data_IF_400435876053
#
_entry.id   IF_400435876053
#
_cell.length_a   1.000
_cell.length_b   1.000
_cell.length_c   1.000
_cell.angle_alpha   90.00
_cell.angle_beta   90.00
_cell.angle_gamma   90.00
#
_symmetry.space_group_name_H-M   'P 1'
#
loop_
_entity.id
_entity.type
_entity.pdbx_description
1 polymer ?
#
# COMPACT_ATOMS: atom_id res chain seq x y z
N UNK A 1 -27.88 -72.36 16.57
CA UNK A 1 -28.12 -72.47 18.26
C UNK A 1 -26.60 -71.82 18.77
N UNK A 2 -27.18 -70.76 19.36
CA UNK A 2 -28.47 -69.38 19.34
C UNK A 2 -27.46 -68.54 19.56
N UNK A 3 -28.66 -67.41 19.24
CA UNK A 3 -28.82 -65.62 19.54
C UNK A 3 -29.60 -65.56 20.80
N UNK A 4 -29.33 -64.50 21.70
CA UNK A 4 -29.76 -63.48 21.90
C UNK A 4 -29.65 -62.76 23.29
N UNK A 5 -30.28 -61.43 23.27
CA UNK A 5 -29.90 -59.81 23.66
C UNK A 5 -30.12 -59.73 25.09
N UNK A 6 -30.12 -58.11 25.48
CA UNK A 6 -30.38 -57.44 26.69
C UNK A 6 -30.40 -58.25 28.21
N UNK A 7 -30.56 -57.10 28.99
CA UNK A 7 -30.38 -55.26 29.15
C UNK A 7 -30.28 -55.04 30.59
N UNK A 8 -29.71 -53.97 31.29
CA UNK A 8 -29.72 -53.45 32.58
C UNK A 8 -30.60 -54.18 33.94
N UNK A 9 -30.08 -53.34 35.43
CA UNK A 9 -30.20 -52.35 35.80
C UNK A 9 -29.42 -52.35 37.49
N UNK A 10 -29.32 -51.43 37.99
CA UNK A 10 -28.30 -50.63 38.12
C UNK A 10 -28.31 -49.16 39.28
N UNK A 11 -27.37 -49.25 39.93
CA UNK A 11 -26.63 -48.53 40.91
C UNK A 11 -25.99 -47.87 41.47
N UNK A 12 -25.60 -46.68 41.67
CA UNK A 12 -24.64 -45.13 42.60
C UNK A 12 -23.65 -45.42 42.16
N UNK A 13 -22.71 -44.51 41.87
CA UNK A 13 -22.43 -43.32 41.88
C UNK A 13 -21.49 -42.72 43.46
N UNK A 14 -20.53 -42.03 42.97
CA UNK A 14 -19.91 -40.93 43.40
C UNK A 14 -18.92 -40.22 42.31
N UNK A 15 -19.17 -39.15 42.29
CA UNK A 15 -18.49 -38.34 41.23
C UNK A 15 -16.78 -37.56 41.73
N UNK A 16 -16.47 -37.45 40.70
CA UNK A 16 -15.07 -36.63 41.31
C UNK A 16 -14.87 -36.31 39.70
N UNK A 17 -15.02 -35.03 39.04
CA UNK A 17 -14.95 -34.19 38.16
C UNK A 17 -13.58 -33.43 37.83
N UNK A 18 -12.66 -34.30 37.46
CA UNK A 18 -11.79 -33.14 36.84
C UNK A 18 -11.75 -33.21 34.99
N UNK A 19 -12.30 -31.93 35.02
CA UNK A 19 -12.34 -31.33 33.96
C UNK A 19 -10.96 -30.46 33.33
N UNK A 20 -10.31 -31.78 32.57
CA UNK A 20 -9.15 -31.29 32.21
C UNK A 20 -9.28 -30.25 30.62
N UNK A 21 -10.44 -29.18 30.49
CA UNK A 21 -10.58 -28.32 29.56
C UNK A 21 -9.52 -27.23 30.02
N UNK A 22 -8.39 -27.50 30.08
CA UNK A 22 -7.48 -26.07 29.79
C UNK A 22 -5.76 -25.97 28.56
N UNK A 23 -6.62 -25.30 27.09
CA UNK A 23 -5.13 -24.66 26.80
C UNK A 23 -3.80 -25.33 26.47
N UNK A 24 -3.88 -25.75 25.68
CA UNK A 24 -2.49 -25.34 24.51
C UNK A 24 -2.71 -24.53 24.19
N UNK A 25 -2.38 -22.95 24.83
CA UNK A 25 -1.94 -21.95 24.93
C UNK A 25 -0.77 -21.59 24.27
N UNK A 26 -0.37 -20.80 23.00
CA UNK A 26 0.85 -21.01 22.25
C UNK A 26 1.84 -20.24 22.64
N UNK A 27 3.03 -21.26 22.55
CA UNK A 27 4.06 -21.09 23.16
C UNK A 27 4.39 -19.42 22.80
N UNK A 28 4.47 -18.86 23.66
CA UNK A 28 4.43 -16.67 23.31
C UNK A 28 6.52 -17.27 23.07
N UNK A 29 6.46 -17.42 21.98
CA UNK A 29 7.54 -16.65 21.43
C UNK A 29 8.25 -15.73 22.03
N UNK A 30 9.18 -15.60 23.24
CA UNK A 30 9.78 -14.59 23.51
C UNK A 30 10.44 -13.47 22.63
N UNK A 31 10.65 -12.08 22.93
CA UNK A 31 11.33 -11.63 21.69
C UNK A 31 13.07 -11.65 21.99
N UNK A 32 13.97 -12.01 21.33
CA UNK A 32 15.28 -12.52 22.14
C UNK A 32 16.25 -11.00 22.32
N UNK A 33 15.52 -9.90 22.34
CA UNK A 33 16.16 -8.50 22.43
C UNK A 33 15.71 -7.75 23.70
N UNK A 34 14.33 -8.07 23.77
CA UNK A 34 13.94 -7.94 25.47
C UNK A 34 13.53 -9.38 26.39
N UNK A 35 13.62 -9.96 26.34
CA UNK A 35 12.97 -11.44 26.45
C UNK A 35 11.85 -11.54 27.37
N UNK A 36 11.08 -10.15 26.85
CA UNK A 36 9.35 -10.31 27.04
C UNK A 36 8.62 -10.93 25.97
N UNK A 37 7.55 -11.47 26.18
CA UNK A 37 6.66 -11.98 25.33
C UNK A 37 6.47 -11.15 23.82
N UNK A 38 6.06 -11.48 22.49
CA UNK A 38 6.41 -10.82 21.80
C UNK A 38 5.38 -10.18 21.28
N UNK A 39 5.58 -8.37 21.29
CA UNK A 39 4.34 -7.45 21.36
C UNK A 39 4.67 -6.86 19.48
N UNK A 40 3.55 -6.59 18.61
CA UNK A 40 3.61 -5.68 17.46
C UNK A 40 4.98 -6.61 16.45
N UNK A 41 4.30 -8.08 16.43
CA UNK A 41 5.30 -8.42 15.66
C UNK A 41 5.99 -8.21 14.10
N UNK A 42 7.43 -8.12 14.67
CA UNK A 42 8.25 -7.77 13.49
C UNK A 42 9.39 -8.88 13.16
N UNK A 43 9.15 -9.24 11.46
CA UNK A 43 10.13 -10.12 11.09
C UNK A 43 11.30 -9.06 10.50
N UNK A 44 12.25 -10.42 9.98
CA UNK A 44 13.62 -9.49 9.21
C UNK A 44 13.76 -10.50 8.17
N UNK A 45 13.50 -9.63 6.78
CA UNK A 45 12.94 -10.08 5.56
C UNK A 45 13.65 -11.48 4.66
N UNK A 46 15.38 -11.17 4.98
CA UNK A 46 15.89 -12.94 4.35
C UNK A 46 15.87 -14.09 5.36
N UNK A 47 15.69 -13.46 6.87
CA UNK A 47 15.81 -14.58 7.72
C UNK A 47 14.32 -14.68 8.65
N UNK A 48 13.43 -13.90 8.26
CA UNK A 48 12.20 -14.55 9.41
C UNK A 48 12.47 -14.47 10.61
N UNK A 49 13.06 -14.04 11.19
CA UNK A 49 13.38 -14.18 13.13
C UNK A 49 12.48 -13.05 13.18
N UNK A 50 11.48 -13.32 14.44
CA UNK A 50 10.72 -12.47 15.19
C UNK A 50 11.33 -12.10 16.17
N UNK A 51 10.58 -10.36 16.27
CA UNK A 51 11.04 -9.53 17.63
C UNK A 51 10.03 -8.66 17.43
N UNK A 52 10.00 -8.31 19.10
CA UNK A 52 9.07 -7.06 19.14
C UNK A 52 9.36 -5.78 18.15
N UNK A 53 8.41 -4.87 17.42
CA UNK A 53 8.87 -3.95 16.18
C UNK A 53 9.89 -2.60 16.75
N UNK A 54 9.83 -2.54 17.98
CA UNK A 54 9.95 -1.61 18.77
C UNK A 54 11.64 -1.97 18.83
N UNK A 55 11.15 -3.11 19.52
CA UNK A 55 13.17 -3.68 19.38
C UNK A 55 13.68 -3.75 18.76
N UNK A 56 13.97 -4.51 17.08
CA UNK A 56 14.15 -4.49 16.19
C UNK A 56 14.34 -3.30 15.63
N UNK A 57 13.74 -2.23 15.61
CA UNK A 57 13.70 -0.73 15.36
C UNK A 57 14.80 -0.04 15.95
N UNK A 58 14.85 -0.30 17.68
CA UNK A 58 16.23 0.10 18.47
C UNK A 58 17.45 -0.43 17.95
N UNK A 59 17.26 -1.61 17.45
CA UNK A 59 19.21 -2.34 17.20
C UNK A 59 19.03 -1.62 15.74
N UNK A 60 18.29 -1.83 14.45
CA UNK A 60 18.44 -0.82 13.16
C UNK A 60 19.37 0.64 13.59
N UNK A 61 18.81 1.42 14.76
CA UNK A 61 19.29 2.64 15.51
C UNK A 61 20.32 2.99 15.75
N UNK A 62 20.96 1.65 16.95
CA UNK A 62 22.32 1.60 17.16
C UNK A 62 22.97 1.03 16.76
N UNK A 63 23.12 0.30 15.53
CA UNK A 63 23.91 -0.70 14.38
C UNK A 63 24.16 1.09 13.70
N UNK A 64 22.88 1.40 12.90
CA UNK A 64 23.24 2.81 12.20
C UNK A 64 24.12 3.94 12.96
N UNK A 65 24.32 4.33 14.28
CA UNK A 65 25.06 5.29 15.19
C UNK A 65 26.28 4.84 15.02
N UNK A 66 26.34 3.62 14.81
CA UNK A 66 28.41 2.80 14.77
C UNK A 66 28.80 2.99 13.95
N UNK A 67 28.38 3.03 12.17
CA UNK A 67 28.96 2.95 11.28
C UNK A 67 28.75 4.79 11.26
N UNK A 68 30.14 5.13 10.33
CA UNK A 68 30.23 6.58 9.89
C UNK A 68 29.28 6.76 8.11
N UNK A 69 28.75 4.94 7.82
CA UNK A 69 27.76 5.74 6.37
C UNK A 69 26.90 5.24 6.67
N UNK A 70 25.40 5.58 6.06
CA UNK A 70 24.33 4.78 6.15
C UNK A 70 24.02 3.60 5.80
N UNK A 71 23.45 2.65 6.23
CA UNK A 71 23.34 1.35 6.24
C UNK A 71 22.20 0.81 5.24
N UNK A 72 23.02 0.03 4.41
CA UNK A 72 22.14 -0.35 3.30
C UNK A 72 21.38 -1.64 3.28
N UNK A 73 22.11 -2.05 4.78
CA UNK A 73 21.66 -3.75 5.26
C UNK A 73 21.66 -3.72 7.00
N UNK A 74 21.27 -4.57 7.51
CA UNK A 74 20.92 -4.76 9.21
C UNK A 74 21.37 -6.38 9.26
N UNK A 75 22.70 -6.36 10.13
CA UNK A 75 22.51 -8.00 11.13
C UNK A 75 21.35 -7.89 11.84
N UNK A 76 21.12 -9.62 11.25
CA UNK A 76 19.84 -9.89 12.65
C UNK A 76 20.48 -10.04 13.91
N UNK A 77 19.99 -9.74 14.87
CA UNK A 77 20.37 -10.09 16.34
C UNK A 77 21.20 -11.72 16.65
N UNK A 78 20.12 -12.28 16.33
CA UNK A 78 19.83 -13.71 16.21
C UNK A 78 21.39 -14.71 15.33
N UNK A 79 20.60 -14.68 14.79
CA UNK A 79 21.66 -15.29 13.23
C UNK A 79 22.54 -14.67 12.58
N UNK A 80 22.94 -13.35 12.82
CA UNK A 80 23.82 -12.69 12.14
C UNK A 80 23.52 -12.36 10.69
N UNK A 81 22.84 -12.80 9.65
CA UNK A 81 22.37 -12.80 8.26
C UNK A 81 21.48 -11.08 8.05
N UNK A 82 22.47 -11.10 7.09
CA UNK A 82 21.89 -9.36 6.28
C UNK A 82 20.47 -9.31 5.66
N UNK A 83 19.68 -8.51 6.29
CA UNK A 83 19.02 -8.23 5.96
C UNK A 83 18.77 -6.82 5.21
N UNK A 84 17.61 -6.88 4.29
CA UNK A 84 17.31 -5.15 3.87
C UNK A 84 16.38 -4.43 4.67
N UNK A 85 15.15 -5.44 5.44
CA UNK A 85 14.01 -4.55 5.49
C UNK A 85 13.72 -5.10 6.56
N UNK A 86 12.83 -4.29 7.55
CA UNK A 86 11.90 -5.33 8.88
C UNK A 86 10.40 -5.39 8.24
N UNK A 87 9.64 -6.16 7.88
CA UNK A 87 8.12 -6.41 7.63
C UNK A 87 7.30 -6.54 9.25
N UNK A 88 6.56 -5.72 9.58
CA UNK A 88 5.52 -5.25 10.53
C UNK A 88 3.82 -4.73 9.97
N UNK A 89 3.22 -4.67 11.17
CA UNK A 89 2.15 -4.20 11.08
C UNK A 89 0.65 -5.00 10.67
N UNK A 90 0.78 -6.44 10.57
CA UNK A 90 0.13 -6.97 9.98
C UNK A 90 -1.36 -7.12 10.41
N UNK A 91 -2.03 -6.62 8.91
CA UNK A 91 -3.81 -6.27 9.42
C UNK A 91 -4.61 -6.86 7.71
N UNK A 92 -5.17 -8.14 8.58
CA UNK A 92 -6.35 -8.69 7.75
C UNK A 92 -5.93 -9.40 6.20
N UNK A 93 -4.56 -9.20 5.77
CA UNK A 93 -4.40 -9.36 4.45
C UNK A 93 -3.58 -8.03 3.66
N UNK A 94 -3.46 -7.13 4.55
CA UNK A 94 -1.81 -5.87 4.33
C UNK A 94 -0.99 -6.22 5.42
N UNK A 95 0.67 -5.82 5.21
CA UNK A 95 1.50 -5.75 5.97
C UNK A 95 2.52 -4.41 5.57
N UNK A 96 3.01 -4.05 6.45
CA UNK A 96 4.66 -3.27 6.48
C UNK A 96 5.48 -3.51 6.34
N UNK A 97 6.45 -2.83 5.27
CA UNK A 97 7.53 -3.00 5.28
C UNK A 97 8.42 -1.99 5.03
N UNK A 98 9.57 -1.91 5.70
CA UNK A 98 10.67 -0.58 6.57
C UNK A 98 11.88 -1.29 5.91
N UNK A 99 12.61 -0.87 5.03
CA UNK A 99 13.61 -0.87 4.66
C UNK A 99 15.01 -0.69 5.45
N UNK A 100 15.59 -0.75 5.40
CA UNK A 100 16.77 -0.08 6.49
C UNK A 100 17.75 1.17 5.73
N UNK A 101 17.59 1.40 4.62
CA UNK A 101 17.91 2.53 3.87
C UNK A 101 16.90 3.44 3.23
N UNK A 102 15.63 3.34 4.22
CA UNK A 102 14.93 4.12 3.96
C UNK A 102 15.21 5.98 3.95
N UNK A 103 15.92 5.87 4.77
CA UNK A 103 16.58 7.45 4.87
C UNK A 103 17.80 7.90 3.25
N UNK A 104 18.00 6.65 2.66
CA UNK A 104 18.20 7.16 1.37
C UNK A 104 17.03 7.00 0.22
N UNK A 105 16.12 5.94 0.33
CA UNK A 105 15.44 6.02 -0.65
C UNK A 105 14.77 6.93 -0.33
N UNK A 106 13.80 7.64 0.47
CA UNK A 106 13.47 8.51 0.74
C UNK A 106 14.00 10.13 0.14
N UNK A 107 15.30 9.90 0.20
CA UNK A 107 16.06 10.98 -0.81
C UNK A 107 16.38 10.69 -2.17
N UNK A 108 15.79 9.24 -2.77
CA UNK A 108 15.69 9.07 -3.92
C UNK A 108 14.17 9.33 -4.91
N UNK A 109 13.38 9.07 -4.27
CA UNK A 109 11.56 9.81 -4.29
C UNK A 109 11.28 10.86 -4.30
N UNK A 110 11.78 12.21 -5.03
CA UNK A 110 10.88 13.48 -5.57
C UNK A 110 9.88 13.44 -4.25
N UNK A 111 9.70 14.30 -3.73
CA UNK A 111 8.35 15.18 -3.02
C UNK A 111 7.23 15.00 -3.80
N UNK A 112 6.82 14.73 -4.68
CA UNK A 112 5.92 14.12 -5.88
C UNK A 112 5.33 13.59 -5.84
N UNK A 113 6.59 12.19 -4.92
CA UNK A 113 5.90 10.78 -4.66
C UNK A 113 5.18 10.96 -3.44
N UNK A 114 6.00 12.04 -2.28
CA UNK A 114 5.49 11.94 -1.27
C UNK A 114 3.71 12.21 -0.96
N UNK A 115 3.61 13.72 -1.58
CA UNK A 115 2.64 13.86 -2.14
C UNK A 115 1.23 12.97 -2.78
N UNK A 116 1.78 12.47 -3.29
CA UNK A 116 0.91 10.92 -3.94
C UNK A 116 0.82 9.68 -3.34
N UNK A 117 1.85 9.28 -2.11
CA UNK A 117 1.70 8.28 -1.36
C UNK A 117 0.32 8.54 -0.75
N UNK A 118 -0.15 9.72 -0.50
CA UNK A 118 -0.77 10.22 0.50
C UNK A 118 -2.71 10.04 0.19
N UNK A 119 -2.48 9.64 -1.38
CA UNK A 119 -3.76 9.57 -2.24
C UNK A 119 -3.91 7.90 -2.36
N UNK A 120 -3.40 7.48 -1.73
CA UNK A 120 -2.94 5.76 -1.84
C UNK A 120 -3.23 5.29 -0.58
N UNK A 121 -2.65 6.23 0.30
CA UNK A 121 -3.12 6.12 2.20
C UNK A 121 -4.36 6.80 3.03
N UNK A 122 -4.68 7.51 1.73
CA UNK A 122 -6.44 8.02 2.40
C UNK A 122 -7.40 7.79 2.51
N UNK A 123 -8.08 6.85 2.92
CA UNK A 123 -9.24 5.54 2.61
C UNK A 123 -10.42 6.99 3.04
N UNK A 124 -10.68 7.93 1.26
CA UNK A 124 -11.60 9.00 1.47
C UNK A 124 -12.06 9.05 0.01
N UNK A 125 -13.05 9.60 -0.47
CA UNK A 125 -13.68 10.34 -1.91
C UNK A 125 -13.00 11.52 -2.41
N UNK A 126 -11.68 11.67 -2.74
CA UNK A 126 -11.39 12.97 -3.18
C UNK A 126 -11.79 12.93 -4.93
N UNK A 127 -11.68 11.68 -5.24
CA UNK A 127 -11.73 11.50 -6.98
C UNK A 127 -13.63 11.34 -7.43
N UNK A 128 -14.53 11.89 -6.55
CA UNK A 128 -16.00 12.24 -6.92
C UNK A 128 -15.63 13.64 -8.19
N UNK A 129 -15.92 13.33 -8.90
CA UNK A 129 -16.31 14.21 -10.07
C UNK A 129 -15.11 15.45 -10.22
N UNK A 130 -13.29 14.86 -10.68
CA UNK A 130 -12.63 15.51 -10.77
C UNK A 130 -12.59 16.16 -12.39
N UNK A 131 -12.69 15.01 -13.09
CA UNK A 131 -12.82 14.80 -14.53
C UNK A 131 -13.75 14.45 -15.28
N UNK A 132 -14.50 14.54 -16.57
CA UNK A 132 -15.45 14.05 -16.76
C UNK A 132 -15.03 12.74 -17.50
N UNK A 133 -14.82 11.52 -16.69
CA UNK A 133 -14.50 9.94 -17.17
C UNK A 133 -15.52 9.67 -18.33
N UNK A 134 -17.02 9.47 -17.94
CA UNK A 134 -17.73 9.36 -18.95
C UNK A 134 -17.80 10.30 -20.02
N UNK A 135 -17.43 11.20 -20.63
CA UNK A 135 -17.12 12.23 -21.33
C UNK A 135 -15.69 11.96 -22.43
N UNK A 136 -14.98 11.23 -21.38
CA UNK A 136 -13.57 10.21 -22.14
C UNK A 136 -13.94 9.33 -22.83
N UNK A 137 -14.93 8.46 -21.91
CA UNK A 137 -14.79 7.49 -23.48
C UNK A 137 -16.42 7.17 -24.33
N UNK A 138 -17.28 8.24 -23.65
CA UNK A 138 -18.20 8.72 -25.07
C UNK A 138 -17.29 9.39 -26.40
N UNK A 139 -16.41 10.22 -25.85
CA UNK A 139 -15.86 10.68 -27.31
C UNK A 139 -14.32 9.85 -27.89
N UNK A 140 -14.35 9.05 -27.06
CA UNK A 140 -13.10 8.09 -27.74
C UNK A 140 -11.90 8.68 -27.70
N UNK A 141 -11.45 9.48 -27.02
CA UNK A 141 -10.22 10.20 -26.63
C UNK A 141 -8.97 8.88 -25.75
N UNK A 142 -9.42 8.27 -25.63
CA UNK A 142 -8.64 7.08 -25.36
C UNK A 142 -7.89 6.23 -26.61
N UNK A 143 -8.60 6.66 -27.44
CA UNK A 143 -7.57 6.32 -28.76
C UNK A 143 -6.50 7.33 -29.25
N UNK A 144 -6.24 7.94 -28.35
CA UNK A 144 -5.00 9.21 -28.34
C UNK A 144 -3.82 8.42 -27.74
N UNK A 145 -2.77 8.92 -28.31
CA UNK A 145 -1.52 8.62 -27.43
C UNK A 145 -1.58 9.46 -26.17
N UNK A 146 -1.26 9.40 -24.89
CA UNK A 146 -0.90 9.95 -24.22
C UNK A 146 0.79 9.78 -23.68
N UNK A 147 1.44 10.91 -24.18
CA UNK A 147 3.25 11.14 -23.98
C UNK A 147 3.59 11.11 -22.89
N UNK A 148 2.68 11.04 -21.75
CA UNK A 148 2.90 11.15 -20.47
C UNK A 148 2.57 10.19 -19.27
N UNK A 149 2.05 9.11 -20.10
CA UNK A 149 1.84 7.98 -19.27
C UNK A 149 2.99 7.01 -18.98
N UNK A 150 3.65 7.15 -19.56
CA UNK A 150 4.99 6.03 -19.05
C UNK A 150 5.34 6.34 -18.13
N UNK A 151 5.83 7.59 -17.63
CA UNK A 151 6.33 8.79 -16.43
C UNK A 151 5.54 8.37 -15.30
N UNK A 152 4.23 8.35 -15.70
CA UNK A 152 3.33 8.73 -14.65
C UNK A 152 2.77 7.11 -14.12
N UNK A 153 2.99 6.02 -14.81
CA UNK A 153 2.86 4.75 -14.52
C UNK A 153 4.65 4.60 -13.95
N UNK A 154 5.29 4.74 -13.99
CA UNK A 154 6.77 4.80 -13.40
C UNK A 154 6.51 5.47 -11.96
N UNK A 155 6.22 6.74 -11.92
CA UNK A 155 5.89 7.61 -10.60
C UNK A 155 5.18 6.75 -9.34
N UNK A 156 3.67 6.42 -9.92
CA UNK A 156 2.78 6.20 -9.64
C UNK A 156 3.29 4.50 -9.25
N UNK A 157 4.08 3.88 -9.69
CA UNK A 157 3.91 2.20 -9.49
C UNK A 157 5.18 2.05 -8.24
N UNK A 158 6.23 3.10 -8.35
CA UNK A 158 7.44 3.85 -7.49
C UNK A 158 6.82 4.60 -6.12
N UNK A 159 5.77 4.96 -6.49
CA UNK A 159 5.36 5.81 -5.11
C UNK A 159 4.75 4.41 -4.36
N UNK A 160 3.64 3.26 -4.99
CA UNK A 160 3.20 2.37 -4.73
C UNK A 160 4.02 1.57 -3.65
N UNK A 161 4.89 0.90 -4.90
CA UNK A 161 6.23 -0.35 -4.20
C UNK A 161 6.99 0.07 -3.02
N UNK A 162 6.78 1.66 -3.31
CA UNK A 162 8.51 1.91 -2.81
C UNK A 162 10.00 1.37 -3.52
N UNK A 163 10.02 1.02 -4.74
CA UNK A 163 11.22 0.46 -5.40
C UNK A 163 11.05 1.28 -6.33
N UNK A 164 12.61 1.64 -5.95
CA UNK A 164 12.96 3.12 -7.41
C UNK A 164 13.29 1.69 -8.98
N UNK A 165 13.35 0.16 -8.67
CA UNK A 165 13.52 -0.56 -10.07
C UNK A 165 12.29 -0.74 -10.10
N UNK A 166 11.41 -0.39 -10.51
CA UNK A 166 9.98 -0.23 -11.03
C UNK A 166 9.72 -1.32 -12.70
N UNK A 167 10.13 -0.86 -13.61
CA UNK A 167 10.86 -1.12 -15.08
C UNK A 167 10.04 -1.77 -15.71
N UNK A 168 10.01 -3.31 -15.13
CA UNK A 168 9.41 -4.13 -15.68
C UNK A 168 7.84 -4.09 -15.37
N UNK A 169 7.36 -3.43 -14.46
CA UNK A 169 6.01 -3.81 -13.91
C UNK A 169 5.41 -2.33 -15.11
N UNK A 170 5.91 -1.17 -15.04
CA UNK A 170 5.65 -0.13 -15.97
C UNK A 170 5.42 -0.41 -17.18
N UNK A 171 6.53 -1.29 -17.92
CA UNK A 171 6.74 -1.42 -19.30
C UNK A 171 5.33 -2.32 -19.47
N UNK A 172 5.29 -3.43 -18.56
CA UNK A 172 4.23 -4.57 -18.20
C UNK A 172 2.75 -4.10 -18.63
N UNK A 173 2.23 -2.67 -17.88
CA UNK A 173 1.00 -2.49 -17.44
C UNK A 173 1.10 -1.23 -18.63
N UNK A 174 1.65 -0.78 -19.21
CA UNK A 174 1.48 0.39 -20.42
C UNK A 174 1.60 -0.42 -21.61
N UNK A 175 2.41 -2.05 -22.30
CA UNK A 175 1.73 -2.90 -23.11
C UNK A 175 0.39 -3.38 -22.87
N UNK A 176 -0.01 -3.42 -21.61
CA UNK A 176 -1.82 -3.65 -21.60
C UNK A 176 -2.49 -2.83 -21.86
N UNK A 177 -1.81 -0.71 -21.81
CA UNK A 177 -2.87 -0.07 -22.20
C UNK A 177 -2.57 0.42 -23.72
N UNK A 178 -2.01 -0.31 -23.98
CA UNK A 178 -1.40 0.01 -25.68
C UNK A 178 -2.00 -1.11 -26.24
N UNK A 179 -1.83 -2.42 -26.46
CA UNK A 179 -2.66 -3.46 -26.77
C UNK A 179 -3.99 -3.37 -26.54
N UNK A 180 -4.55 -2.65 -25.64
CA UNK A 180 -5.96 -2.65 -25.82
C UNK A 180 -6.33 -1.29 -26.65
N UNK A 181 -6.12 -0.39 -26.10
CA UNK A 181 -6.21 0.76 -27.52
C UNK A 181 -5.60 0.53 -28.75
N UNK A 182 -4.88 -0.08 -29.53
CA UNK A 182 -4.22 -0.77 -30.62
C UNK A 182 -5.34 -1.58 -31.53
N UNK A 183 -6.13 -2.46 -30.50
CA UNK A 183 -7.16 -3.26 -30.72
C UNK A 183 -8.35 -2.45 -30.58
N UNK A 184 -8.88 -1.33 -30.18
CA UNK A 184 -9.88 -0.54 -30.02
C UNK A 184 -10.07 0.32 -31.25
N UNK A 185 -8.84 0.81 -32.01
CA UNK A 185 -8.76 1.20 -33.36
C UNK A 185 -9.28 0.53 -34.43
N UNK A 186 -8.73 -0.47 -34.45
CA UNK A 186 -9.08 -1.79 -35.18
C UNK A 186 -10.50 -2.25 -34.96
N UNK A 187 -11.22 -1.78 -33.85
CA UNK A 187 -12.54 -2.52 -33.74
C UNK A 187 -13.43 -1.77 -34.04
N UNK A 188 -12.99 -0.87 -34.33
CA UNK A 188 -13.70 0.39 -33.47
C UNK A 188 -15.05 0.99 -33.24
N UNK A 189 -16.06 -0.07 -34.08
CA UNK A 189 -17.45 -0.06 -34.08
C UNK A 189 -18.02 -1.55 -33.32
N UNK A 190 -17.58 -2.21 -32.41
CA UNK A 190 -17.85 -2.90 -31.52
C UNK A 190 -17.93 -2.43 -30.27
N UNK A 191 -19.08 -2.71 -29.70
CA UNK A 191 -19.32 -2.53 -28.36
C UNK A 191 -19.58 -1.02 -27.58
N UNK A 192 -20.23 -0.98 -26.81
CA UNK A 192 -20.76 0.30 -25.91
C UNK A 192 -19.29 0.87 -25.69
N UNK A 193 -19.34 2.38 -25.09
CA UNK A 193 -18.23 2.86 -24.48
C UNK A 193 -18.25 2.70 -23.21
N UNK A 194 -18.88 2.01 -22.31
CA UNK A 194 -19.15 1.32 -21.38
C UNK A 194 -18.63 0.10 -20.96
N UNK A 195 -19.29 -0.57 -22.00
CA UNK A 195 -18.48 -1.71 -22.24
C UNK A 195 -16.66 -2.25 -22.87
N UNK A 196 -16.30 -1.37 -23.24
CA UNK A 196 -14.71 -1.02 -23.42
C UNK A 196 -14.54 -0.30 -22.14
N UNK A 197 -14.83 0.52 -21.31
CA UNK A 197 -14.32 0.66 -20.23
C UNK A 197 -14.32 -0.31 -19.00
N UNK A 198 -15.28 -0.98 -19.00
CA UNK A 198 -15.41 -2.17 -18.17
C UNK A 198 -14.14 -3.40 -18.50
N UNK A 199 -14.23 -3.33 -19.73
CA UNK A 199 -12.57 -4.25 -20.38
C UNK A 199 -11.19 -3.72 -20.16
N UNK A 200 -11.35 -2.34 -19.97
CA UNK A 200 -10.02 -1.73 -19.39
C UNK A 200 -9.57 -1.72 -18.01
N UNK A 201 -10.55 -1.14 -17.40
CA UNK A 201 -10.35 -1.72 -15.84
C UNK A 201 -10.19 -2.84 -15.70
N UNK A 202 -11.08 -4.11 -16.10
CA UNK A 202 -10.89 -5.86 -16.22
C UNK A 202 -9.31 -5.79 -16.14
N UNK A 203 -8.98 -5.42 -17.95
CA UNK A 203 -7.49 -5.78 -17.50
C UNK A 203 -5.94 -5.16 -17.27
N UNK A 204 -6.61 -3.67 -16.82
CA UNK A 204 -5.39 -3.23 -16.16
C UNK A 204 -5.50 -3.61 -14.36
N UNK A 205 -6.44 -4.33 -13.84
CA UNK A 205 -6.93 -4.62 -12.75
C UNK A 205 -6.23 -5.85 -12.72
N UNK A 206 -6.03 -7.18 -13.76
CA UNK A 206 -5.45 -7.73 -13.98
C UNK A 206 -4.02 -8.08 -14.24
N UNK A 207 -3.48 -7.07 -14.60
CA UNK A 207 -1.73 -6.82 -15.15
C UNK A 207 -1.66 -6.23 -14.02
N UNK A 208 -2.27 -5.33 -13.50
CA UNK A 208 -1.24 -4.98 -11.91
C UNK A 208 -1.46 -5.52 -10.71
N UNK A 209 -2.88 -6.17 -10.40
CA UNK A 209 -2.97 -6.63 -9.39
C UNK A 209 -1.85 -7.50 -8.84
N UNK A 210 -0.72 -8.67 -9.28
CA UNK A 210 0.09 -9.11 -8.60
C UNK A 210 1.00 -8.40 -7.95
N UNK A 211 0.79 -6.92 -8.21
CA UNK A 211 2.00 -6.27 -8.14
C UNK A 211 1.43 -4.99 -6.98
N UNK A 212 0.62 -4.59 -7.11
CA UNK A 212 -0.22 -3.37 -6.09
C UNK A 212 -1.39 -4.47 -4.87
N UNK A 213 -1.44 -5.45 -5.36
CA UNK A 213 -2.71 -5.58 -4.11
C UNK A 213 -3.45 -4.91 -3.70
N UNK A 214 -3.73 -4.82 -2.35
CA UNK A 214 -4.77 -3.70 -2.41
C UNK A 214 -4.97 -2.64 -2.52
N UNK A 215 -3.96 -2.07 -3.02
CA UNK A 215 -3.99 -1.06 -4.01
C UNK A 215 -4.41 -0.82 -5.04
N UNK A 216 -4.17 -1.85 -5.90
CA UNK A 216 -4.82 -2.22 -7.06
C UNK A 216 -6.64 -1.28 -7.69
N UNK A 217 -6.80 -1.29 -6.82
CA UNK A 217 -8.40 -0.72 -7.23
C UNK A 217 -8.13 0.55 -7.30
N UNK A 218 -8.02 1.46 -6.56
CA UNK A 218 -7.09 2.53 -6.27
C UNK A 218 -6.53 3.08 -7.67
N UNK A 219 -5.55 2.30 -8.02
CA UNK A 219 -4.69 2.80 -9.06
C UNK A 219 -5.34 3.03 -10.41
N UNK A 220 -6.11 1.77 -10.35
CA UNK A 220 -7.48 1.96 -11.92
C UNK A 220 -7.85 2.80 -11.84
N UNK A 221 -8.29 3.92 -10.56
CA UNK A 221 -9.17 4.62 -10.64
C UNK A 221 -8.49 5.80 -10.86
N UNK A 222 -7.35 6.21 -10.43
CA UNK A 222 -6.36 6.76 -10.78
C UNK A 222 -5.85 6.72 -12.08
N UNK A 223 -5.80 6.00 -12.27
CA UNK A 223 -5.11 5.84 -14.27
C UNK A 223 -5.92 6.11 -15.14
N UNK A 224 -7.25 6.16 -14.63
CA UNK A 224 -8.64 6.19 -15.27
C UNK A 224 -9.04 7.61 -15.34
N UNK A 225 -8.55 8.10 -14.33
CA UNK A 225 -8.44 9.40 -13.57
C UNK A 225 -7.71 10.73 -14.57
N UNK A 226 -6.50 10.12 -14.80
CA UNK A 226 -4.89 10.80 -15.32
C UNK A 226 -5.54 10.80 -16.77
N UNK A 227 -5.80 9.38 -17.30
CA UNK A 227 -6.17 9.54 -19.00
C UNK A 227 -7.12 10.40 -19.47
N UNK A 228 -8.45 10.27 -18.62
CA UNK A 228 -9.63 11.36 -18.51
C UNK A 228 -9.23 12.77 -18.52
N UNK A 229 -8.37 12.97 -17.63
CA UNK A 229 -7.86 14.14 -17.90
C UNK A 229 -7.12 15.38 -18.99
N UNK A 230 -6.05 14.39 -19.91
CA UNK A 230 -5.30 14.64 -20.66
C UNK A 230 -4.48 16.03 -20.48
N UNK A 231 -4.13 15.87 -19.31
CA UNK A 231 -2.82 16.70 -18.56
C UNK A 231 -1.83 15.76 -18.58
N UNK A 232 -0.82 17.17 -18.43
CA UNK A 232 0.55 16.85 -17.88
C UNK A 232 0.67 16.27 -16.39
N UNK A 233 1.62 15.38 -16.27
CA UNK A 233 1.64 15.63 -14.49
C UNK A 233 1.93 16.29 -13.58
N UNK A 234 2.30 17.46 -13.73
CA UNK A 234 2.76 18.29 -13.27
C UNK A 234 1.54 19.40 -12.74
N UNK A 235 0.14 19.67 -13.87
CA UNK A 235 -1.29 19.88 -13.89
C UNK A 235 -2.04 19.15 -13.45
N UNK A 236 -2.17 17.81 -13.60
CA UNK A 236 -2.47 16.91 -12.97
C UNK A 236 -2.97 16.78 -11.34
N UNK A 237 -1.20 16.73 -10.60
CA UNK A 237 -1.62 17.07 -9.41
C UNK A 237 -1.14 18.82 -8.70
N UNK A 238 -1.16 19.59 -9.38
CA UNK A 238 -1.90 20.84 -9.03
C UNK A 238 -3.65 20.91 -8.80
N UNK A 239 -4.21 20.19 -9.83
CA UNK A 239 -6.07 19.74 -9.11
C UNK A 239 -6.29 19.28 -8.03
N UNK A 240 -5.31 18.00 -7.80
CA UNK A 240 -5.37 17.42 -6.59
C UNK A 240 -4.99 18.30 -5.35
N UNK A 241 -3.78 19.32 -5.28
CA UNK A 241 -3.34 20.13 -4.14
C UNK A 241 -4.19 20.88 -3.99
N UNK A 242 -4.82 21.55 -5.47
CA UNK A 242 -6.63 22.62 -5.23
C UNK A 242 -7.36 21.75 -4.24
N UNK A 243 -7.74 20.96 -4.71
CA UNK A 243 -8.53 20.10 -4.06
C UNK A 243 -8.38 19.77 -2.86
N UNK A 244 -7.14 19.27 -1.84
CA UNK A 244 -6.56 19.21 -0.91
C UNK A 244 -6.94 20.16 0.00
N UNK A 245 -6.46 21.26 -0.20
CA UNK A 245 -6.36 22.77 0.08
C UNK A 245 -7.98 23.22 0.86
N UNK A 246 -8.94 22.63 -0.69
CA UNK A 246 -10.77 23.52 -0.84
C UNK A 246 -11.07 22.46 0.83
N UNK A 247 -10.71 20.68 0.99
CA UNK A 247 -11.15 20.55 1.97
C UNK A 247 -11.09 20.73 3.47
N UNK A 248 -9.52 21.54 3.19
CA UNK A 248 -9.15 21.96 4.58
C UNK A 248 -9.91 23.31 5.07
N UNK A 249 -10.34 24.10 3.86
CA UNK A 249 -11.23 25.11 4.11
C UNK A 249 -12.58 25.14 4.29
N UNK A 250 -12.97 23.66 4.40
CA UNK A 250 -14.16 23.49 4.71
C UNK A 250 -14.62 23.10 6.25
N UNK A 251 -12.95 22.30 6.24
CA UNK A 251 -13.38 21.27 7.68
C UNK A 251 -13.25 22.78 8.86
N UNK A 252 -12.15 23.88 8.88
CA UNK A 252 -12.19 24.94 9.28
C UNK A 252 -13.34 25.99 9.16
N UNK A 253 -14.70 25.57 9.00
CA UNK A 253 -16.00 26.17 8.90
C UNK A 253 -16.76 25.39 9.70
N UNK A 254 -16.54 24.33 10.24
CA UNK A 254 -17.37 23.98 10.86
C UNK A 254 -16.89 23.34 12.19
N UNK A 255 -15.61 23.68 12.97
CA UNK A 255 -15.26 23.09 13.90
C UNK A 255 -14.19 24.41 14.67
N UNK A 256 -15.00 25.91 14.97
CA UNK A 256 -14.83 26.23 16.26
C UNK A 256 -14.89 25.63 17.79
N UNK A 257 -14.09 24.96 17.72
CA UNK A 257 -13.91 24.43 19.07
C UNK A 257 -12.53 23.34 18.80
N UNK A 258 -11.31 23.85 19.45
CA UNK A 258 -10.08 23.27 20.24
C UNK A 258 -8.88 22.14 19.13
N UNK A 259 -7.95 22.33 19.49
CA UNK A 259 -6.67 21.26 19.30
C UNK A 259 -6.80 21.56 17.66
N UNK A 260 -5.74 22.34 17.31
CA UNK A 260 -4.81 22.42 16.16
C UNK A 260 -4.21 20.96 15.84
N UNK A 261 -4.32 21.03 14.02
CA UNK A 261 -2.91 20.23 13.65
C UNK A 261 -2.29 20.65 12.56
N UNK A 262 -2.02 21.77 12.56
CA UNK A 262 -1.02 22.72 12.14
C UNK A 262 0.20 21.72 11.28
N UNK A 263 0.36 20.59 12.25
CA UNK A 263 1.47 19.84 10.98
C UNK A 263 1.56 19.97 9.62
N UNK A 264 -0.13 19.25 9.69
CA UNK A 264 -0.05 19.07 7.80
C UNK A 264 0.11 19.84 7.12
N UNK A 265 -0.42 20.78 7.37
CA UNK A 265 -0.43 22.06 6.65
C UNK A 265 1.38 22.70 6.71
N UNK A 266 1.77 23.18 7.84
CA UNK A 266 3.05 23.60 8.01
C UNK A 266 4.47 22.45 7.00
N UNK A 267 3.85 21.37 6.67
CA UNK A 267 4.63 20.11 6.32
C UNK A 267 4.42 20.20 4.78
N UNK A 268 3.25 20.78 4.00
CA UNK A 268 3.19 21.06 2.72
C UNK A 268 3.59 22.73 2.31
N UNK A 269 3.66 23.03 3.20
CA UNK A 269 3.54 24.63 2.91
C UNK A 269 5.01 25.21 2.95
N UNK A 270 6.16 24.26 3.46
CA UNK A 270 7.58 24.40 3.64
C UNK A 270 8.32 24.26 1.81
N UNK A 271 7.77 22.87 1.23
CA UNK A 271 8.12 22.54 -0.40
C UNK A 271 8.21 23.64 -1.52
N UNK A 272 7.18 25.21 -1.23
CA UNK A 272 7.45 26.15 -2.24
C UNK A 272 8.87 27.09 -2.02
N UNK A 273 9.38 26.95 -0.68
CA UNK A 273 10.53 28.32 -0.85
C UNK A 273 11.69 27.41 -0.94
N UNK A 274 12.04 26.34 -1.80
CA UNK A 274 13.48 26.19 -1.68
C UNK A 274 13.89 25.90 -3.07
N UNK A 275 13.20 26.63 -4.17
CA UNK A 275 13.70 26.49 -5.50
C UNK A 275 13.53 27.88 -6.48
N UNK A 276 13.06 28.87 -5.15
CA UNK A 276 13.37 30.27 -5.36
C UNK A 276 15.03 30.86 -4.60
N UNK A 277 16.07 30.55 -5.04
CA UNK A 277 17.34 30.64 -5.01
C UNK A 277 18.53 31.25 -5.63
N UNK A 278 18.94 31.73 -6.41
CA UNK A 278 20.05 31.60 -7.11
C UNK A 278 21.51 31.39 -6.27
#
# INVERSE_FOLDING_TARGET
MESETAAASSSSSSSSSSSSSSSAATEASCCPICLDPLTDHAYLDRCFHAFCYKCITKWVKFAAAKHPRPLSSIRCPLCKVENLSIIHGFSGGSFQRRYVNQDQRNRCLSGAHELRSHVYDREGEIANNIFDVQRYWKSRKYLWQNMWLQNWLRREIQTITQEEDADVIVHHIQGVVESFMARQQKESLKGTPEQKREEFRRLIFGAAGPFLLARTKRFVDELELFLASGLNIDAYDRVYMQRLSMSSSRDTREIDAESSDQSVQSRFLYFLNEDDAD
#
